data_IF_989718243532
#
_entry.id   IF_989718243532
#
_cell.length_a   1.000
_cell.length_b   1.000
_cell.length_c   1.000
_cell.angle_alpha   90.00
_cell.angle_beta   90.00
_cell.angle_gamma   90.00
#
_symmetry.space_group_name_H-M   'P 1'
#
loop_
_entity.id
_entity.type
_entity.pdbx_description
1 polymer ?
#
# COMPACT_ATOMS: atom_id res chain seq x y z
N UNK A 1 14.03 11.92 1.37
CA UNK A 1 13.35 10.77 1.23
C UNK A 1 14.40 9.41 1.12
N UNK A 2 13.77 7.96 1.76
CA UNK A 2 14.17 7.00 1.60
C UNK A 2 14.35 6.33 0.20
N UNK A 3 13.10 6.86 -0.69
CA UNK A 3 13.49 6.45 -2.02
C UNK A 3 15.05 7.49 -2.79
N UNK A 4 15.53 8.20 -2.18
CA UNK A 4 16.77 8.67 -2.86
C UNK A 4 17.92 7.77 -2.74
N UNK A 5 18.03 7.40 -1.26
CA UNK A 5 18.73 6.24 -0.89
C UNK A 5 18.64 4.40 -1.59
N UNK A 6 17.69 4.62 -2.01
CA UNK A 6 17.16 3.38 -3.02
C UNK A 6 17.69 3.75 -4.35
N UNK A 7 17.69 5.06 -4.79
CA UNK A 7 17.86 5.58 -6.13
C UNK A 7 19.79 5.35 -5.98
N UNK A 8 20.13 5.66 -4.77
CA UNK A 8 21.49 5.95 -4.68
C UNK A 8 22.11 4.35 -4.83
N UNK A 9 21.27 3.27 -4.22
CA UNK A 9 22.24 2.00 -3.71
C UNK A 9 22.07 1.02 -5.03
N UNK A 10 21.02 1.36 -6.08
CA UNK A 10 20.64 0.68 -6.71
C UNK A 10 21.57 1.07 -8.23
N UNK A 11 21.93 -0.35 -8.70
CA UNK A 11 22.70 -0.54 -9.89
C UNK A 11 21.48 0.35 -11.13
N UNK A 12 21.91 0.55 -12.44
CA UNK A 12 20.94 0.77 -13.07
C UNK A 12 20.01 -0.16 -13.97
N UNK A 13 19.13 -0.14 -14.51
CA UNK A 13 17.82 -1.09 -14.32
C UNK A 13 17.53 -1.89 -13.23
N UNK A 14 17.83 -0.94 -11.90
CA UNK A 14 17.53 -1.61 -11.02
C UNK A 14 16.10 -1.60 -9.84
N UNK A 15 15.35 -2.76 -9.51
CA UNK A 15 13.85 -2.08 -9.54
C UNK A 15 13.80 -2.07 -8.00
N UNK A 16 12.65 -1.38 -7.75
CA UNK A 16 12.40 -1.41 -5.78
C UNK A 16 11.17 -1.96 -6.08
N UNK A 17 10.80 -2.77 -5.32
CA UNK A 17 9.60 -3.36 -5.42
C UNK A 17 9.17 -3.58 -3.59
N UNK A 18 7.76 -3.28 -3.44
CA UNK A 18 7.10 -2.94 -2.17
C UNK A 18 5.60 -3.64 -2.16
N UNK A 19 5.16 -3.87 -1.09
CA UNK A 19 3.92 -3.92 -0.74
C UNK A 19 3.33 -3.33 0.55
N UNK A 20 1.98 -2.77 0.37
CA UNK A 20 2.27 -0.97 1.40
C UNK A 20 0.23 -1.71 1.76
N UNK A 21 0.25 -1.41 2.68
CA UNK A 21 -1.57 -1.22 2.81
C UNK A 21 -2.09 -0.18 2.00
N UNK A 22 -3.22 0.05 1.71
CA UNK A 22 -3.89 0.89 0.70
C UNK A 22 -4.65 2.09 1.71
N UNK A 23 -4.39 2.96 1.89
CA UNK A 23 -5.56 4.36 2.45
C UNK A 23 -7.05 3.62 2.11
N UNK A 24 -7.35 3.59 1.25
CA UNK A 24 -8.66 3.03 0.50
C UNK A 24 -9.38 2.07 1.49
N UNK A 25 -8.58 1.31 2.05
CA UNK A 25 -8.85 -0.13 2.63
C UNK A 25 -9.92 0.25 3.32
N UNK A 26 -10.97 -0.94 3.49
CA UNK A 26 -11.82 -0.23 4.66
C UNK A 26 -11.14 -0.42 5.98
N UNK A 27 -10.06 -1.32 6.14
CA UNK A 27 -9.21 -1.12 7.67
C UNK A 27 -8.64 -0.17 7.89
N UNK A 28 -8.35 0.50 7.25
CA UNK A 28 -7.36 1.72 6.96
C UNK A 28 -8.14 3.65 7.28
N UNK A 29 -9.38 2.77 6.67
CA UNK A 29 -10.19 4.11 6.62
C UNK A 29 -11.04 3.89 8.02
N UNK A 30 -11.29 2.81 8.10
CA UNK A 30 -11.79 2.82 9.97
C UNK A 30 -10.75 3.25 10.86
N UNK A 31 -9.34 2.70 10.69
CA UNK A 31 -8.35 3.35 11.81
C UNK A 31 -8.34 4.85 11.40
N UNK A 32 -8.44 5.34 10.36
CA UNK A 32 -8.40 6.93 10.70
C UNK A 32 -9.05 7.92 11.55
N UNK A 33 -10.76 6.89 11.02
CA UNK A 33 -12.07 7.24 11.78
C UNK A 33 -11.64 7.02 13.52
N UNK A 34 -11.47 5.94 14.12
CA UNK A 34 -11.07 5.28 15.26
C UNK A 34 -9.80 5.84 16.08
N UNK A 35 -10.20 6.53 17.18
CA UNK A 35 -9.53 8.02 17.87
C UNK A 35 -8.98 6.57 18.58
N UNK A 36 -7.35 7.00 18.67
CA UNK A 36 -6.11 6.13 19.56
C UNK A 36 -6.73 5.50 20.33
N UNK A 37 -7.40 6.16 21.21
CA UNK A 37 -7.64 5.49 22.63
C UNK A 37 -8.61 4.53 22.77
N UNK A 38 -9.47 4.57 21.47
CA UNK A 38 -9.90 3.15 21.07
C UNK A 38 -9.72 1.95 20.54
N UNK A 39 -8.67 2.69 19.76
CA UNK A 39 -7.35 1.52 18.73
C UNK A 39 -6.77 0.67 19.34
N UNK A 40 -6.52 0.55 20.68
CA UNK A 40 -5.59 -0.71 21.96
C UNK A 40 -6.69 -1.27 22.61
N UNK A 41 -8.11 -1.18 22.92
CA UNK A 41 -9.21 -1.43 23.45
C UNK A 41 -9.74 -2.65 22.10
N UNK A 42 -9.81 -2.53 20.95
CA UNK A 42 -10.20 -2.92 19.87
C UNK A 42 -9.02 -4.39 19.42
N UNK A 43 -7.93 -3.22 19.04
CA UNK A 43 -7.30 -4.67 19.05
C UNK A 43 -6.97 -5.65 20.12
N UNK A 44 -6.95 -5.14 21.12
CA UNK A 44 -6.73 -6.17 22.15
C UNK A 44 -7.85 -7.31 22.34
N UNK A 45 -8.55 -6.77 21.99
CA UNK A 45 -10.18 -7.79 22.28
C UNK A 45 -10.74 -8.57 21.06
N UNK A 46 -9.93 -8.16 19.79
CA UNK A 46 -10.73 -8.73 18.73
C UNK A 46 -9.38 -9.38 18.01
N UNK A 47 -7.74 -8.95 18.00
CA UNK A 47 -7.18 -9.77 17.23
C UNK A 47 -5.78 -10.72 18.35
N UNK A 48 -6.41 -10.57 19.80
CA UNK A 48 -5.52 -11.39 20.79
C UNK A 48 -3.72 -10.22 20.24
N UNK A 49 -3.44 -9.22 20.11
CA UNK A 49 -2.38 -9.13 20.08
C UNK A 49 -2.13 -8.07 21.11
N UNK A 50 -0.48 -8.28 21.82
CA UNK A 50 0.33 -7.73 22.72
C UNK A 50 0.14 -5.96 21.82
N UNK A 51 -0.79 -5.05 22.80
CA UNK A 51 -0.81 -3.73 22.74
C UNK A 51 0.63 -3.32 22.40
N UNK A 52 1.61 -3.65 22.31
CA UNK A 52 3.02 -2.72 22.52
C UNK A 52 3.50 -2.17 21.01
N UNK A 53 2.34 -2.60 20.09
CA UNK A 53 3.10 -2.07 18.48
C UNK A 53 1.76 -1.22 17.87
N UNK A 54 1.32 -0.34 19.05
CA UNK A 54 0.47 0.48 17.97
C UNK A 54 1.59 2.08 18.45
N UNK A 55 1.89 2.20 17.14
CA UNK A 55 2.90 3.23 16.47
C UNK A 55 1.74 4.23 15.57
N UNK A 56 1.92 5.53 16.17
CA UNK A 56 1.35 6.40 15.01
C UNK A 56 1.24 5.91 13.72
N UNK A 57 0.47 5.23 13.34
CA UNK A 57 0.17 5.09 11.34
C UNK A 57 0.41 6.29 10.62
N UNK A 58 1.24 6.38 9.76
CA UNK A 58 1.51 7.69 9.13
C UNK A 58 1.38 7.31 7.65
N UNK A 59 -0.44 7.43 6.92
CA UNK A 59 -0.30 7.14 5.62
C UNK A 59 0.59 8.11 4.39
N UNK A 60 1.69 7.74 4.29
CA UNK A 60 2.72 8.68 3.36
C UNK A 60 2.74 8.54 1.91
N UNK A 61 2.99 7.04 2.06
CA UNK A 61 2.84 6.44 0.44
C UNK A 61 1.54 5.44 -0.01
N UNK A 62 0.36 5.43 0.78
CA UNK A 62 -0.70 4.32 0.56
C UNK A 62 -2.08 4.91 -0.28
N UNK A 63 -1.46 6.07 -0.83
CA UNK A 63 -1.97 6.11 -2.32
C UNK A 63 -1.75 6.27 -3.45
N UNK A 64 -2.18 5.61 -4.43
CA UNK A 64 -1.85 5.44 -5.95
C UNK A 64 -1.00 7.07 -6.20
N UNK A 65 -1.65 8.19 -5.96
CA UNK A 65 -1.54 9.34 -6.16
C UNK A 65 -0.15 9.70 -5.18
N UNK A 66 -0.13 9.38 -4.03
CA UNK A 66 1.20 9.62 -3.38
C UNK A 66 2.67 8.80 -4.04
N UNK A 67 2.58 7.56 -4.21
CA UNK A 67 2.97 6.88 -5.42
C UNK A 67 3.74 7.61 -6.43
N UNK A 68 2.94 8.04 -7.34
CA UNK A 68 3.11 8.37 -8.50
C UNK A 68 3.94 9.47 -8.28
N UNK A 69 3.85 10.86 -7.21
CA UNK A 69 4.27 11.64 -6.94
C UNK A 69 5.65 11.45 -7.16
N UNK A 70 5.80 10.73 -5.70
CA UNK A 70 7.47 10.25 -5.04
C UNK A 70 8.52 9.63 -6.08
N UNK A 71 7.38 8.40 -7.05
CA UNK A 71 8.71 8.24 -7.71
C UNK A 71 9.31 8.99 -8.96
N UNK A 72 7.75 9.73 -9.44
CA UNK A 72 8.39 11.24 -10.17
C UNK A 72 9.15 11.97 -9.65
N UNK A 73 9.17 12.64 -8.50
CA UNK A 73 10.34 13.25 -7.87
C UNK A 73 11.79 12.99 -7.46
N UNK A 74 11.50 11.39 -7.65
CA UNK A 74 12.84 10.42 -7.19
C UNK A 74 13.82 9.74 -8.58
N UNK A 75 13.63 10.13 -9.72
CA UNK A 75 13.49 9.00 -10.78
C UNK A 75 13.39 8.12 -11.22
N UNK A 76 12.52 7.76 -9.98
CA UNK A 76 11.70 6.33 -10.63
C UNK A 76 10.61 6.04 -11.18
N UNK A 77 10.57 5.37 -12.61
CA UNK A 77 9.35 5.32 -13.25
C UNK A 77 8.60 3.78 -12.44
N UNK A 78 7.12 3.93 -12.71
CA UNK A 78 6.22 2.96 -12.31
C UNK A 78 6.41 1.68 -13.01
N UNK A 79 6.78 1.00 -13.05
CA UNK A 79 6.77 -0.11 -14.22
C UNK A 79 5.38 -1.24 -14.26
N UNK A 80 5.07 -1.34 -12.61
CA UNK A 80 3.99 -2.31 -12.44
C UNK A 80 2.91 -1.51 -11.06
N UNK A 81 1.87 -1.77 -11.14
CA UNK A 81 1.20 -0.87 -10.33
C UNK A 81 -0.12 -1.90 -9.93
N UNK A 82 -0.47 -2.75 -9.17
CA UNK A 82 -1.50 -3.46 -8.90
C UNK A 82 -2.20 -3.66 -7.35
N UNK A 83 -3.33 -3.57 -7.24
CA UNK A 83 -4.03 -3.73 -6.36
C UNK A 83 -4.63 -5.12 -5.91
N UNK A 84 -4.44 -5.73 -4.92
CA UNK A 84 -4.03 -6.96 -4.18
C UNK A 84 -4.83 -7.15 -3.47
N UNK A 85 -5.57 -7.93 -3.40
CA UNK A 85 -6.84 -8.64 -2.27
C UNK A 85 -6.32 -9.15 -1.49
N UNK A 86 -6.55 -9.45 -0.15
CA UNK A 86 -6.60 -10.64 1.07
C UNK A 86 -7.40 -10.98 1.87
N UNK A 87 -7.74 -12.07 2.18
CA UNK A 87 -8.68 -12.41 3.15
C UNK A 87 -8.89 -11.78 3.93
N UNK A 88 -10.23 -11.63 4.53
CA UNK A 88 -11.06 -10.31 5.22
C UNK A 88 -10.42 -10.98 6.59
N UNK A 89 -9.31 -10.86 7.32
CA UNK A 89 -8.40 -11.42 8.59
C UNK A 89 -9.29 -10.55 9.58
N UNK A 90 -9.56 -9.44 9.54
CA UNK A 90 -10.10 -8.31 10.16
C UNK A 90 -11.67 -9.19 11.10
N UNK A 91 -12.04 -9.85 10.18
CA UNK A 91 -13.79 -10.39 10.51
C UNK A 91 -13.90 -11.81 10.54
N UNK A 92 -12.56 -12.25 10.83
CA UNK A 92 -12.47 -14.10 11.06
C UNK A 92 -13.12 -14.20 12.65
N UNK A 93 -13.32 -13.42 13.17
CA UNK A 93 -13.34 -13.66 14.87
C UNK A 93 -15.86 -13.96 14.56
N UNK A 94 -16.11 -13.36 13.84
CA UNK A 94 -17.11 -13.62 13.24
C UNK A 94 -17.45 -14.12 11.77
N UNK A 95 -18.57 -15.29 11.83
CA UNK A 95 -18.46 -16.30 10.77
C UNK A 95 -19.46 -15.46 9.54
N UNK A 96 -20.56 -14.98 10.20
CA UNK A 96 -21.30 -13.72 9.33
C UNK A 96 -20.26 -12.55 8.76
N UNK A 97 -19.46 -12.11 9.57
CA UNK A 97 -19.24 -10.96 8.86
C UNK A 97 -17.66 -11.29 7.82
N UNK A 98 -16.97 -12.33 8.53
CA UNK A 98 -16.23 -12.97 7.43
C UNK A 98 -16.49 -13.32 6.10
N UNK A 99 -18.30 -13.61 5.70
CA UNK A 99 -18.99 -13.70 4.71
C UNK A 99 -19.24 -12.91 3.99
N UNK A 100 -19.71 -11.86 4.74
CA UNK A 100 -19.82 -10.72 4.01
C UNK A 100 -18.57 -9.66 4.01
N UNK A 101 -16.95 -9.90 4.41
CA UNK A 101 -15.96 -9.85 3.84
C UNK A 101 -15.59 -10.53 2.57
N UNK A 102 -15.70 -11.43 2.32
CA UNK A 102 -15.91 -12.21 1.09
C UNK A 102 -16.47 -12.04 -0.03
N UNK A 103 -18.00 -11.62 0.26
CA UNK A 103 -18.95 -10.87 -0.53
C UNK A 103 -18.23 -9.65 -0.95
N UNK A 104 -18.16 -8.92 -0.17
CA UNK A 104 -16.99 -7.49 -0.67
C UNK A 104 -16.14 -7.50 -1.01
N UNK A 105 -15.07 -8.29 -1.20
CA UNK A 105 -13.89 -8.54 -1.84
C UNK A 105 -14.06 -9.34 -3.10
N UNK A 106 -15.22 -10.54 -3.46
CA UNK A 106 -15.40 -10.49 -4.61
C UNK A 106 -16.55 -9.66 -5.45
N UNK A 107 -17.26 -8.59 -4.85
CA UNK A 107 -17.85 -7.67 -5.63
C UNK A 107 -16.62 -6.68 -5.69
N UNK A 108 -15.50 -6.23 -5.22
CA UNK A 108 -14.50 -5.30 -5.89
C UNK A 108 -13.97 -5.61 -6.67
N UNK A 109 -13.69 -6.92 -6.47
CA UNK A 109 -12.78 -7.62 -7.19
C UNK A 109 -13.67 -8.23 -8.97
N UNK A 110 -14.64 -8.39 -9.08
CA UNK A 110 -15.31 -8.10 -10.19
C UNK A 110 -15.70 -6.95 -11.04
N UNK A 111 -15.62 -5.79 -10.33
CA UNK A 111 -15.91 -4.41 -10.60
C UNK A 111 -14.46 -3.61 -10.63
N UNK A 112 -13.61 -4.03 -11.81
CA UNK A 112 -12.33 -3.38 -12.02
C UNK A 112 -12.13 -1.82 -11.36
N UNK A 113 -13.20 -1.00 -11.82
CA UNK A 113 -13.26 0.01 -11.28
C UNK A 113 -13.21 0.60 -9.59
N UNK A 114 -13.79 -0.65 -8.89
CA UNK A 114 -13.71 -0.73 -7.30
C UNK A 114 -12.16 -1.29 -6.77
N UNK A 115 -11.38 -2.00 -7.93
CA UNK A 115 -10.33 -2.48 -7.45
C UNK A 115 -9.25 -1.62 -6.81
N UNK A 116 -9.60 0.33 -6.25
CA UNK A 116 -8.96 0.82 -5.54
C UNK A 116 -9.27 0.73 -4.20
N UNK A 117 -10.14 0.05 -3.97
CA UNK A 117 -10.73 -0.73 -2.88
C UNK A 117 -9.88 -1.68 -1.38
N UNK A 118 -9.19 -2.62 -2.63
CA UNK A 118 -8.79 -3.86 -2.24
C UNK A 118 -7.42 -3.30 -0.66
N UNK A 119 -7.23 -4.28 0.30
CA UNK A 119 -6.23 -4.00 1.03
C UNK A 119 -4.75 -3.68 0.23
N UNK A 120 -4.02 -4.07 -0.36
CA UNK A 120 -2.94 -3.86 -0.66
C UNK A 120 -2.69 -3.30 -2.26
N UNK A 121 -1.24 -2.73 -1.98
CA UNK A 121 -0.68 -2.06 -2.95
C UNK A 121 0.70 -2.87 -3.38
N UNK A 122 0.50 -3.88 -4.50
CA UNK A 122 2.12 -4.01 -4.75
C UNK A 122 2.47 -2.73 -5.73
N UNK A 123 3.45 -2.76 -5.81
CA UNK A 123 4.21 -1.12 -6.26
C UNK A 123 6.06 -2.41 -7.02
N UNK A 124 5.83 -1.97 -8.39
CA UNK A 124 7.00 -1.91 -8.65
C UNK A 124 8.21 -1.03 -9.38
N UNK A 125 8.45 -0.35 -8.92
CA UNK A 125 9.24 0.87 -9.41
C UNK A 125 10.84 0.45 -10.26
N UNK A 126 11.13 1.24 -11.28
CA UNK A 126 12.46 0.87 -12.26
C UNK A 126 13.12 2.47 -12.22
N UNK A 127 14.36 2.20 -11.86
CA UNK A 127 15.21 2.93 -11.99
C UNK A 127 15.56 3.83 -13.08
N UNK A 128 14.82 5.14 -13.34
CA UNK A 128 14.97 5.29 -14.87
C UNK A 128 16.73 5.48 -15.41
N UNK A 129 16.71 4.90 -16.25
CA UNK A 129 18.02 5.03 -16.82
C UNK A 129 18.11 6.47 -17.49
N UNK A 130 19.45 7.21 -17.26
CA UNK A 130 19.47 8.63 -17.62
C UNK A 130 20.51 8.09 -18.81
N UNK A 131 19.88 8.41 -19.84
CA UNK A 131 20.93 8.35 -21.12
C UNK A 131 21.42 9.83 -21.40
N UNK A 132 22.38 10.07 -21.24
CA UNK A 132 23.49 11.21 -21.77
C UNK A 132 23.19 11.05 -23.30
N UNK A 133 22.15 12.37 -23.10
CA UNK A 133 22.09 12.65 -24.71
C UNK A 133 23.40 12.95 -25.58
N UNK A 134 24.29 13.78 -24.67
CA UNK A 134 25.47 14.11 -25.33
C UNK A 134 26.42 13.89 -25.72
N UNK A 135 26.08 12.46 -26.57
CA UNK A 135 26.87 11.74 -28.30
C UNK A 135 26.07 11.52 -28.84
N UNK A 136 25.52 11.94 -28.70
CA UNK A 136 24.03 12.10 -30.50
C UNK A 136 24.67 13.65 -31.29
N UNK A 137 25.15 14.32 -30.98
CA UNK A 137 25.52 15.99 -31.52
C UNK A 137 27.19 16.61 -31.32
N UNK A 138 28.37 15.21 -32.01
CA UNK A 138 29.52 15.15 -31.85
C UNK A 138 30.01 14.84 -33.40
#
# INVERSE_FOLDING_TARGET
>A
TVFHEFYRILKENGQVIFLTPNLYDYVSCISCIVPNRLHKFILHTLLNRESDSVFDTYFKMNSKKDILSISKSTGFDVEHFQYLSQYPHYLMFNTILFRLGIMYDKLISKYGTLGFLRPWVLCVLKKRIQCDMDILIK
#
